data_IF_752219236138
#
_entry.id   IF_752219236138
#
_cell.length_a   1.000
_cell.length_b   1.000
_cell.length_c   1.000
_cell.angle_alpha   90.00
_cell.angle_beta   90.00
_cell.angle_gamma   90.00
#
_symmetry.space_group_name_H-M   'P 1'
#
loop_
_entity.id
_entity.type
_entity.pdbx_description
1 polymer ?
2 non-polymer ?
3 non-polymer ?
4 non-polymer ?
5 water ?
#
# COMPACT_ATOMS: atom_id res chain seq x y z
N UNK A 1 -10.74 -16.40 -3.16
CA UNK A 1 -9.59 -16.46 -4.10
C UNK A 1 -9.43 -15.19 -4.91
N UNK A 2 -8.25 -15.00 -5.49
CA UNK A 2 -7.94 -13.84 -6.30
C UNK A 2 -8.32 -14.06 -7.76
N UNK A 3 -9.09 -13.10 -8.30
CA UNK A 3 -9.55 -13.15 -9.69
C UNK A 3 -8.71 -12.19 -10.53
N UNK A 4 -8.36 -12.62 -11.74
CA UNK A 4 -7.57 -11.79 -12.64
C UNK A 4 -8.44 -10.75 -13.34
N UNK A 5 -8.39 -9.51 -12.87
CA UNK A 5 -9.17 -8.42 -13.45
C UNK A 5 -8.55 -7.86 -14.73
N UNK A 6 -7.25 -8.04 -14.86
CA UNK A 6 -6.47 -7.61 -16.03
C UNK A 6 -5.18 -8.41 -15.92
N UNK A 7 -4.37 -8.48 -16.99
CA UNK A 7 -3.12 -9.24 -16.98
C UNK A 7 -2.26 -9.06 -15.72
N UNK A 8 -2.04 -10.15 -14.99
CA UNK A 8 -1.23 -10.14 -13.77
C UNK A 8 -1.64 -9.17 -12.69
N UNK A 9 -2.93 -8.90 -12.61
CA UNK A 9 -3.46 -8.00 -11.61
C UNK A 9 -4.68 -8.73 -11.06
N UNK A 10 -4.60 -9.11 -9.79
CA UNK A 10 -5.67 -9.86 -9.13
C UNK A 10 -6.41 -9.13 -8.02
N UNK A 11 -7.71 -9.40 -7.92
CA UNK A 11 -8.55 -8.79 -6.90
C UNK A 11 -9.26 -9.88 -6.12
N UNK A 12 -9.24 -9.76 -4.80
CA UNK A 12 -9.91 -10.74 -3.94
C UNK A 12 -11.40 -10.74 -4.26
N UNK A 13 -11.96 -11.93 -4.46
CA UNK A 13 -13.38 -12.07 -4.76
C UNK A 13 -14.17 -11.40 -3.63
N UNK A 14 -15.10 -10.53 -3.98
CA UNK A 14 -15.88 -9.77 -2.99
C UNK A 14 -16.80 -10.54 -2.04
N UNK A 15 -16.92 -11.84 -2.23
CA UNK A 15 -17.75 -12.65 -1.35
C UNK A 15 -16.95 -13.01 -0.09
N UNK A 16 -15.63 -12.95 -0.19
CA UNK A 16 -14.74 -13.27 0.92
C UNK A 16 -15.01 -12.39 2.15
N UNK A 17 -14.97 -12.99 3.33
CA UNK A 17 -15.21 -12.26 4.57
C UNK A 17 -14.29 -11.03 4.73
N UNK A 18 -13.04 -11.16 4.29
CA UNK A 18 -12.09 -10.05 4.38
C UNK A 18 -12.49 -8.88 3.48
N UNK A 19 -12.92 -9.19 2.27
CA UNK A 19 -13.35 -8.17 1.31
C UNK A 19 -14.56 -7.41 1.86
N UNK A 20 -15.46 -8.15 2.47
CA UNK A 20 -16.67 -7.62 3.05
C UNK A 20 -16.35 -6.71 4.23
N UNK A 21 -15.42 -7.17 5.08
CA UNK A 21 -15.01 -6.43 6.27
C UNK A 21 -14.34 -5.12 5.89
N UNK A 22 -13.54 -5.15 4.82
CA UNK A 22 -12.85 -3.96 4.34
C UNK A 22 -13.84 -2.94 3.80
N UNK A 23 -14.82 -3.41 3.06
CA UNK A 23 -15.85 -2.55 2.49
C UNK A 23 -16.65 -1.88 3.61
N UNK A 24 -16.85 -2.62 4.71
CA UNK A 24 -17.60 -2.14 5.87
C UNK A 24 -16.78 -1.16 6.70
N UNK A 25 -15.50 -1.44 6.88
CA UNK A 25 -14.61 -0.60 7.67
C UNK A 25 -14.05 0.66 7.02
N UNK A 26 -13.66 0.57 5.75
CA UNK A 26 -13.09 1.73 5.07
C UNK A 26 -13.87 3.03 5.12
N UNK A 27 -13.13 4.12 5.28
CA UNK A 27 -13.71 5.46 5.29
C UNK A 27 -12.83 6.31 4.39
N UNK A 28 -13.46 7.06 3.50
CA UNK A 28 -12.74 7.94 2.61
C UNK A 28 -13.15 9.37 2.88
N UNK A 29 -12.27 10.31 2.54
CA UNK A 29 -12.53 11.73 2.78
C UNK A 29 -12.27 12.56 1.53
N UNK A 30 -13.08 13.59 1.33
CA UNK A 30 -12.92 14.48 0.19
C UNK A 30 -11.80 15.48 0.54
N UNK A 31 -11.29 16.21 -0.45
CA UNK A 31 -10.21 17.18 -0.26
C UNK A 31 -10.25 18.08 0.98
N UNK A 32 -11.37 18.73 1.24
CA UNK A 32 -11.49 19.64 2.38
C UNK A 32 -11.31 18.93 3.73
N UNK A 33 -11.45 17.60 3.72
CA UNK A 33 -11.29 16.79 4.94
C UNK A 33 -10.10 15.84 4.86
N UNK A 34 -9.21 16.04 3.88
CA UNK A 34 -8.06 15.17 3.72
C UNK A 34 -6.77 15.95 3.46
N UNK A 35 -5.61 15.25 3.47
CA UNK A 35 -4.31 15.89 3.24
C UNK A 35 -3.86 15.91 1.78
N UNK A 36 -4.61 15.22 0.93
CA UNK A 36 -4.26 15.13 -0.48
C UNK A 36 -5.41 15.58 -1.37
N UNK A 37 -5.07 16.05 -2.57
CA UNK A 37 -6.10 16.49 -3.49
C UNK A 37 -6.54 15.40 -4.47
N UNK A 38 -7.26 14.43 -3.93
CA UNK A 38 -7.83 13.33 -4.71
C UNK A 38 -9.30 13.33 -4.36
N UNK A 39 -10.16 12.86 -5.27
CA UNK A 39 -11.60 12.82 -5.00
C UNK A 39 -11.96 12.13 -3.69
N UNK A 40 -11.43 10.93 -3.49
CA UNK A 40 -11.70 10.16 -2.28
C UNK A 40 -10.43 9.56 -1.72
N UNK A 41 -9.95 10.14 -0.62
CA UNK A 41 -8.74 9.68 0.05
C UNK A 41 -9.12 8.56 1.04
N UNK A 42 -8.73 7.33 0.73
CA UNK A 42 -9.04 6.18 1.59
C UNK A 42 -8.12 6.15 2.80
N UNK A 43 -8.68 6.47 3.96
CA UNK A 43 -7.94 6.54 5.22
C UNK A 43 -7.50 5.19 5.81
N UNK A 44 -6.19 4.98 5.91
CA UNK A 44 -5.65 3.74 6.45
C UNK A 44 -6.04 3.56 7.92
N UNK A 45 -6.34 4.67 8.61
CA UNK A 45 -6.75 4.61 10.01
C UNK A 45 -8.08 3.89 10.19
N UNK A 46 -8.96 3.96 9.20
CA UNK A 46 -10.25 3.29 9.29
C UNK A 46 -10.02 1.77 9.32
N UNK A 47 -8.85 1.34 8.86
CA UNK A 47 -8.50 -0.08 8.85
C UNK A 47 -7.76 -0.46 10.14
N UNK A 48 -6.72 0.31 10.47
CA UNK A 48 -5.91 0.02 11.67
C UNK A 48 -6.68 0.21 12.98
N UNK A 49 -7.71 1.06 12.98
CA UNK A 49 -8.52 1.27 14.17
C UNK A 49 -9.61 0.22 14.33
N UNK A 50 -9.73 -0.65 13.33
CA UNK A 50 -10.71 -1.74 13.35
C UNK A 50 -9.96 -3.03 13.68
N UNK A 51 -9.99 -3.46 14.95
CA UNK A 51 -9.33 -4.68 15.40
C UNK A 51 -9.66 -5.91 14.56
N UNK A 52 -10.95 -6.10 14.27
CA UNK A 52 -11.38 -7.25 13.50
C UNK A 52 -10.84 -7.21 12.07
N UNK A 53 -10.83 -6.02 11.47
CA UNK A 53 -10.33 -5.88 10.10
C UNK A 53 -8.82 -6.08 10.03
N UNK A 54 -8.09 -5.51 10.98
CA UNK A 54 -6.64 -5.65 11.00
C UNK A 54 -6.26 -7.13 11.15
N UNK A 55 -6.96 -7.83 12.04
CA UNK A 55 -6.72 -9.24 12.27
C UNK A 55 -7.04 -10.08 11.03
N UNK A 56 -8.12 -9.72 10.33
CA UNK A 56 -8.52 -10.43 9.12
C UNK A 56 -7.45 -10.32 8.04
N UNK A 57 -6.86 -9.14 7.91
CA UNK A 57 -5.80 -8.90 6.92
C UNK A 57 -4.58 -9.73 7.30
N UNK A 58 -4.19 -9.65 8.58
CA UNK A 58 -3.04 -10.39 9.09
C UNK A 58 -3.21 -11.89 8.85
N UNK A 59 -4.36 -12.43 9.26
CA UNK A 59 -4.64 -13.86 9.10
C UNK A 59 -4.60 -14.31 7.65
N UNK A 60 -5.27 -13.56 6.78
CA UNK A 60 -5.33 -13.89 5.36
C UNK A 60 -3.95 -13.93 4.68
N UNK A 61 -3.19 -12.84 4.81
CA UNK A 61 -1.87 -12.76 4.17
C UNK A 61 -0.86 -13.76 4.76
N UNK A 62 -0.93 -14.00 6.06
CA UNK A 62 -0.03 -14.97 6.69
C UNK A 62 -0.32 -16.35 6.09
N UNK A 63 -1.61 -16.71 6.01
CA UNK A 63 -2.02 -17.99 5.44
C UNK A 63 -1.56 -18.10 3.99
N UNK A 64 -1.69 -16.99 3.27
CA UNK A 64 -1.28 -16.95 1.88
C UNK A 64 0.19 -17.29 1.71
N UNK A 65 1.05 -16.62 2.47
CA UNK A 65 2.48 -16.85 2.34
C UNK A 65 3.00 -18.17 2.91
N UNK A 66 2.31 -18.71 3.92
CA UNK A 66 2.69 -20.00 4.52
C UNK A 66 2.38 -21.12 3.53
N UNK A 67 1.33 -20.91 2.74
CA UNK A 67 0.90 -21.87 1.73
C UNK A 67 1.68 -21.71 0.43
N UNK A 68 2.35 -20.57 0.27
CA UNK A 68 3.11 -20.29 -0.94
C UNK A 68 4.39 -21.10 -1.11
N UNK A 69 4.70 -21.46 -2.35
CA UNK A 69 5.89 -22.22 -2.67
C UNK A 69 6.47 -21.83 -4.03
N UNK A 70 7.74 -21.38 -4.05
CA UNK A 70 8.61 -21.23 -2.88
C UNK A 70 8.17 -20.05 -2.01
N UNK A 71 8.36 -20.19 -0.70
CA UNK A 71 7.97 -19.17 0.26
C UNK A 71 8.79 -17.88 0.19
N UNK A 72 8.16 -16.73 0.52
CA UNK A 72 8.84 -15.44 0.51
C UNK A 72 9.95 -15.42 1.57
N UNK A 73 11.01 -14.67 1.31
CA UNK A 73 12.12 -14.57 2.24
C UNK A 73 12.13 -13.23 2.97
N UNK A 74 11.45 -12.24 2.37
CA UNK A 74 11.40 -10.89 2.94
C UNK A 74 10.07 -10.18 2.61
N UNK A 75 9.70 -9.24 3.48
CA UNK A 75 8.53 -8.38 3.28
C UNK A 75 9.13 -6.97 3.21
N UNK A 76 8.82 -6.23 2.15
CA UNK A 76 9.34 -4.86 2.00
C UNK A 76 8.15 -3.91 2.01
N UNK A 77 8.04 -3.12 3.08
CA UNK A 77 6.94 -2.18 3.21
C UNK A 77 7.32 -0.75 2.91
N UNK A 78 6.37 -0.01 2.33
CA UNK A 78 6.57 1.39 1.95
C UNK A 78 6.27 2.35 3.10
N UNK A 79 7.13 3.36 3.25
CA UNK A 79 7.00 4.38 4.29
C UNK A 79 5.82 5.29 3.94
N UNK A 80 4.83 5.43 4.83
CA UNK A 80 4.78 4.78 6.15
C UNK A 80 3.61 3.82 6.30
N UNK A 81 2.63 3.90 5.41
CA UNK A 81 1.46 3.05 5.53
C UNK A 81 1.71 1.55 5.34
N UNK A 82 2.78 1.21 4.64
CA UNK A 82 3.14 -0.19 4.44
C UNK A 82 3.74 -0.75 5.73
N UNK A 83 4.24 0.14 6.59
CA UNK A 83 4.83 -0.22 7.88
C UNK A 83 3.74 -0.74 8.82
N UNK A 84 2.50 -0.35 8.54
CA UNK A 84 1.35 -0.72 9.35
C UNK A 84 0.92 -2.17 9.21
N UNK A 85 1.22 -2.78 8.06
CA UNK A 85 0.78 -4.15 7.82
C UNK A 85 1.89 -5.16 7.67
N UNK A 86 3.04 -4.70 7.16
CA UNK A 86 4.18 -5.58 6.95
C UNK A 86 4.68 -6.34 8.16
N UNK A 87 5.07 -5.64 9.24
CA UNK A 87 5.59 -6.25 10.47
C UNK A 87 4.71 -7.32 11.10
N UNK A 88 3.39 -7.13 11.11
CA UNK A 88 2.52 -8.14 11.72
C UNK A 88 2.46 -9.42 10.90
N UNK A 89 2.79 -9.33 9.62
CA UNK A 89 2.79 -10.52 8.77
C UNK A 89 4.16 -11.20 8.90
N UNK A 90 5.21 -10.41 8.76
CA UNK A 90 6.59 -10.88 8.86
C UNK A 90 6.91 -11.57 10.18
N UNK A 91 6.33 -11.08 11.27
CA UNK A 91 6.56 -11.65 12.60
C UNK A 91 6.02 -13.09 12.67
N UNK A 92 4.92 -13.34 11.96
CA UNK A 92 4.31 -14.66 11.93
C UNK A 92 5.06 -15.61 11.00
N UNK A 93 5.47 -15.09 9.85
CA UNK A 93 6.22 -15.86 8.86
C UNK A 93 7.66 -16.06 9.31
N UNK A 94 8.06 -15.28 10.31
CA UNK A 94 9.42 -15.32 10.85
C UNK A 94 10.47 -14.98 9.79
N UNK A 95 10.19 -13.94 9.02
CA UNK A 95 11.12 -13.46 7.98
C UNK A 95 11.35 -11.97 8.22
N UNK A 96 12.43 -11.41 7.68
CA UNK A 96 12.76 -9.99 7.85
C UNK A 96 11.74 -9.00 7.25
N UNK A 97 11.59 -7.86 7.89
CA UNK A 97 10.74 -6.82 7.36
C UNK A 97 11.71 -5.69 7.02
N UNK A 98 11.80 -5.37 5.73
CA UNK A 98 12.69 -4.32 5.24
C UNK A 98 11.87 -3.04 4.97
N UNK A 99 12.48 -1.88 5.22
CA UNK A 99 11.83 -0.59 5.05
C UNK A 99 12.27 0.18 3.81
N UNK A 100 11.30 0.61 3.01
CA UNK A 100 11.64 1.43 1.85
C UNK A 100 11.28 2.86 2.26
N UNK A 101 12.29 3.71 2.38
CA UNK A 101 12.10 5.08 2.79
C UNK A 101 12.95 6.04 1.97
N UNK A 102 12.68 7.34 2.10
CA UNK A 102 13.48 8.34 1.41
C UNK A 102 14.86 8.28 2.05
N UNK A 103 15.89 8.66 1.31
CA UNK A 103 17.27 8.63 1.80
C UNK A 103 17.47 9.33 3.15
N UNK A 104 16.81 10.46 3.34
CA UNK A 104 16.96 11.21 4.59
C UNK A 104 16.25 10.61 5.82
N UNK A 105 15.72 9.40 5.65
CA UNK A 105 15.04 8.69 6.74
C UNK A 105 15.66 7.32 6.99
N UNK A 106 16.48 6.84 6.05
CA UNK A 106 17.13 5.53 6.15
C UNK A 106 18.60 5.56 6.59
N UNK A 107 19.02 4.52 7.31
CA UNK A 107 20.39 4.38 7.82
C UNK A 107 21.23 3.36 7.04
N UNK A 108 22.56 3.54 7.10
CA UNK A 108 23.50 2.66 6.41
C UNK A 108 23.77 3.06 4.97
N UNK A 109 24.51 2.22 4.24
CA UNK A 109 24.77 2.49 2.84
C UNK A 109 23.45 2.17 2.16
N UNK A 110 22.97 3.08 1.34
CA UNK A 110 21.68 2.89 0.68
C UNK A 110 21.75 2.73 -0.82
N UNK A 111 20.67 2.19 -1.38
CA UNK A 111 20.50 2.02 -2.82
C UNK A 111 19.28 2.89 -3.11
N UNK A 112 19.39 3.81 -4.05
CA UNK A 112 18.24 4.67 -4.38
C UNK A 112 17.59 4.29 -5.70
N UNK A 113 16.27 4.49 -5.79
CA UNK A 113 15.51 4.17 -6.99
C UNK A 113 15.70 5.24 -8.06
N UNK A 114 15.26 4.93 -9.28
CA UNK A 114 15.39 5.85 -10.40
C UNK A 114 14.03 6.06 -11.03
N UNK A 115 13.20 6.93 -10.41
CA UNK A 115 11.86 7.20 -10.95
C UNK A 115 11.86 7.85 -12.32
N UNK A 116 10.79 7.62 -13.08
CA UNK A 116 10.64 8.20 -14.42
C UNK A 116 10.35 9.70 -14.26
N UNK A 117 10.56 10.47 -15.33
CA UNK A 117 10.28 11.90 -15.27
C UNK A 117 8.76 12.09 -15.17
N UNK A 118 8.33 13.12 -14.43
CA UNK A 118 6.90 13.41 -14.24
C UNK A 118 6.21 13.78 -15.55
N UNK A 119 4.87 13.86 -15.52
CA UNK A 119 4.13 14.19 -16.74
C UNK A 119 3.18 15.38 -16.63
N UNK A 120 3.72 16.58 -16.87
CA UNK A 120 2.95 17.83 -16.87
C UNK A 120 1.78 17.86 -15.87
N UNK A 121 1.97 18.57 -14.76
CA UNK A 121 0.96 18.70 -13.70
C UNK A 121 0.99 17.46 -12.80
N UNK A 122 1.32 16.31 -13.38
CA UNK A 122 1.38 15.07 -12.62
C UNK A 122 2.51 15.18 -11.61
N UNK A 123 2.14 15.01 -10.34
CA UNK A 123 3.04 15.09 -9.18
C UNK A 123 4.47 14.59 -9.36
N UNK A 124 5.38 15.19 -8.60
CA UNK A 124 6.81 14.87 -8.62
C UNK A 124 7.12 13.47 -8.05
N UNK A 125 7.91 12.68 -8.80
CA UNK A 125 8.31 11.31 -8.40
C UNK A 125 9.23 11.30 -7.19
N UNK A 126 9.09 10.28 -6.35
CA UNK A 126 9.91 10.16 -5.15
C UNK A 126 11.05 9.18 -5.31
N UNK A 127 12.25 9.61 -4.93
CA UNK A 127 13.40 8.73 -4.99
C UNK A 127 13.34 7.99 -3.64
N UNK A 128 13.19 6.67 -3.70
CA UNK A 128 13.11 5.84 -2.50
C UNK A 128 14.35 4.97 -2.35
N UNK A 129 14.61 4.50 -1.13
CA UNK A 129 15.79 3.67 -0.85
C UNK A 129 15.55 2.51 0.08
N UNK A 130 16.55 1.64 0.13
CA UNK A 130 16.61 0.49 1.03
C UNK A 130 18.10 0.41 1.35
N UNK A 131 18.44 -0.14 2.50
CA UNK A 131 19.85 -0.27 2.87
C UNK A 131 20.48 -1.34 1.98
N UNK A 132 21.66 -1.03 1.47
CA UNK A 132 22.40 -1.94 0.62
C UNK A 132 22.63 -3.25 1.38
N UNK A 133 22.18 -4.36 0.82
CA UNK A 133 22.38 -5.65 1.46
C UNK A 133 21.24 -6.13 2.34
N UNK A 134 20.19 -5.32 2.48
CA UNK A 134 19.04 -5.70 3.30
C UNK A 134 18.34 -6.87 2.61
N UNK A 135 18.48 -6.95 1.29
CA UNK A 135 17.93 -8.03 0.50
C UNK A 135 19.07 -8.52 -0.36
N UNK A 136 19.32 -9.82 -0.34
CA UNK A 136 20.42 -10.35 -1.11
C UNK A 136 19.99 -11.15 -2.32
N UNK A 137 20.98 -11.67 -3.04
CA UNK A 137 20.75 -12.49 -4.21
C UNK A 137 19.94 -13.70 -3.80
N UNK A 138 18.93 -14.02 -4.61
CA UNK A 138 18.09 -15.16 -4.30
C UNK A 138 16.88 -14.87 -3.43
N UNK A 139 16.81 -13.67 -2.86
CA UNK A 139 15.68 -13.29 -2.01
C UNK A 139 14.39 -13.19 -2.83
N UNK A 140 13.29 -13.57 -2.21
CA UNK A 140 11.97 -13.51 -2.84
C UNK A 140 11.20 -12.54 -1.95
N UNK A 141 11.01 -11.33 -2.45
CA UNK A 141 10.41 -10.23 -1.73
C UNK A 141 8.96 -9.89 -2.01
N UNK A 142 8.19 -9.75 -0.94
CA UNK A 142 6.79 -9.36 -1.03
C UNK A 142 6.76 -7.86 -0.73
N UNK A 143 6.27 -7.08 -1.69
CA UNK A 143 6.14 -5.63 -1.55
C UNK A 143 4.76 -5.29 -0.99
N UNK A 144 4.71 -4.40 0.01
CA UNK A 144 3.43 -4.04 0.61
C UNK A 144 3.24 -2.55 0.93
N UNK A 145 2.01 -2.08 0.75
CA UNK A 145 1.61 -0.70 1.01
C UNK A 145 0.08 -0.78 1.16
N UNK A 146 -0.55 0.28 1.64
CA UNK A 146 -2.00 0.23 1.81
C UNK A 146 -2.82 0.42 0.55
N UNK A 147 -2.48 1.44 -0.23
CA UNK A 147 -3.21 1.75 -1.45
C UNK A 147 -2.34 1.77 -2.70
N UNK A 148 -2.80 1.11 -3.77
CA UNK A 148 -2.07 1.15 -5.03
C UNK A 148 -2.80 2.21 -5.85
N UNK A 149 -2.22 3.41 -5.91
CA UNK A 149 -2.81 4.50 -6.66
C UNK A 149 -2.09 4.69 -8.00
N UNK A 150 -1.12 5.59 -8.08
CA UNK A 150 -0.39 5.82 -9.33
C UNK A 150 0.73 4.80 -9.54
N UNK A 151 1.15 4.14 -8.46
CA UNK A 151 2.19 3.13 -8.56
C UNK A 151 3.63 3.61 -8.63
N UNK A 152 3.87 4.88 -8.32
CA UNK A 152 5.21 5.42 -8.36
C UNK A 152 6.14 4.68 -7.42
N UNK A 153 5.72 4.54 -6.17
CA UNK A 153 6.54 3.85 -5.19
C UNK A 153 6.63 2.36 -5.45
N UNK A 154 5.60 1.80 -6.08
CA UNK A 154 5.59 0.38 -6.42
C UNK A 154 6.75 0.12 -7.39
N UNK A 155 6.91 1.01 -8.36
CA UNK A 155 7.97 0.92 -9.34
C UNK A 155 9.33 1.07 -8.65
N UNK A 156 9.42 1.95 -7.66
CA UNK A 156 10.67 2.11 -6.92
C UNK A 156 11.03 0.80 -6.23
N UNK A 157 10.00 0.14 -5.71
CA UNK A 157 10.18 -1.14 -5.04
C UNK A 157 10.74 -2.18 -5.98
N UNK A 158 10.17 -2.26 -7.18
CA UNK A 158 10.62 -3.21 -8.19
C UNK A 158 12.08 -2.97 -8.57
N UNK A 159 12.44 -1.70 -8.78
CA UNK A 159 13.80 -1.35 -9.14
C UNK A 159 14.80 -1.75 -8.06
N UNK A 160 14.46 -1.44 -6.80
CA UNK A 160 15.32 -1.74 -5.68
C UNK A 160 15.53 -3.25 -5.49
N UNK A 161 14.48 -4.04 -5.68
CA UNK A 161 14.57 -5.48 -5.55
C UNK A 161 15.41 -6.07 -6.70
N UNK A 162 15.18 -5.59 -7.92
CA UNK A 162 15.95 -6.07 -9.07
C UNK A 162 17.43 -5.73 -8.91
N UNK A 163 17.73 -4.49 -8.51
CA UNK A 163 19.10 -4.06 -8.32
C UNK A 163 19.81 -4.88 -7.23
N UNK A 164 19.02 -5.42 -6.31
CA UNK A 164 19.56 -6.24 -5.23
C UNK A 164 19.81 -7.68 -5.67
N UNK A 165 19.52 -7.95 -6.94
CA UNK A 165 19.69 -9.27 -7.54
C UNK A 165 18.68 -10.25 -6.92
N UNK A 166 17.51 -9.74 -6.58
CA UNK A 166 16.43 -10.53 -5.98
C UNK A 166 15.21 -10.49 -6.88
N UNK A 167 14.18 -11.26 -6.52
CA UNK A 167 12.94 -11.27 -7.30
C UNK A 167 11.75 -10.84 -6.46
N UNK A 168 10.80 -10.19 -7.13
CA UNK A 168 9.57 -9.72 -6.50
C UNK A 168 8.54 -10.85 -6.55
N UNK A 169 8.00 -11.20 -5.40
CA UNK A 169 6.98 -12.24 -5.31
C UNK A 169 5.70 -11.64 -5.88
N UNK A 170 5.33 -10.49 -5.32
CA UNK A 170 4.14 -9.76 -5.74
C UNK A 170 4.05 -8.44 -5.01
N UNK A 171 3.30 -7.51 -5.59
CA UNK A 171 3.05 -6.20 -5.00
C UNK A 171 1.67 -6.33 -4.40
N UNK A 172 1.57 -6.24 -3.08
CA UNK A 172 0.28 -6.34 -2.40
C UNK A 172 -0.19 -5.03 -1.80
N UNK A 173 -1.48 -4.74 -1.96
CA UNK A 173 -2.07 -3.54 -1.41
C UNK A 173 -3.44 -3.89 -0.81
N UNK A 174 -3.84 -3.15 0.22
CA UNK A 174 -5.13 -3.37 0.86
C UNK A 174 -6.21 -2.89 -0.13
N UNK A 175 -5.98 -1.73 -0.70
CA UNK A 175 -6.91 -1.11 -1.63
C UNK A 175 -6.24 -0.70 -2.94
N UNK A 176 -6.95 -0.91 -4.04
CA UNK A 176 -6.45 -0.52 -5.35
C UNK A 176 -7.41 0.49 -5.96
N UNK A 177 -6.87 1.36 -6.81
CA UNK A 177 -7.63 2.40 -7.51
C UNK A 177 -7.42 2.08 -8.99
N UNK A 178 -8.12 1.07 -9.51
CA UNK A 178 -8.00 0.65 -10.92
C UNK A 178 -8.05 1.75 -11.98
N UNK A 179 -8.78 2.84 -11.68
CA UNK A 179 -8.91 3.95 -12.61
C UNK A 179 -7.56 4.56 -12.96
N UNK A 180 -6.63 4.54 -12.02
CA UNK A 180 -5.30 5.10 -12.21
C UNK A 180 -4.36 4.20 -13.01
N UNK A 181 -4.82 3.00 -13.35
CA UNK A 181 -4.07 2.04 -14.17
C UNK A 181 -2.59 1.80 -13.84
N UNK A 182 -2.24 1.77 -12.56
CA UNK A 182 -0.88 1.54 -12.12
C UNK A 182 -0.31 0.21 -12.61
N UNK A 183 -1.07 -0.87 -12.43
CA UNK A 183 -0.65 -2.19 -12.88
C UNK A 183 -0.47 -2.24 -14.39
N UNK A 184 -1.45 -1.69 -15.11
CA UNK A 184 -1.42 -1.65 -16.57
C UNK A 184 -0.15 -0.93 -17.06
N UNK A 185 0.11 0.26 -16.52
CA UNK A 185 1.29 1.05 -16.90
C UNK A 185 2.62 0.38 -16.57
N UNK A 186 2.71 -0.21 -15.38
CA UNK A 186 3.94 -0.89 -14.97
C UNK A 186 4.18 -2.12 -15.84
N UNK A 187 3.10 -2.79 -16.23
CA UNK A 187 3.19 -3.99 -17.07
C UNK A 187 3.56 -3.73 -18.53
N UNK A 188 3.51 -2.49 -18.98
CA UNK A 188 3.83 -2.18 -20.37
C UNK A 188 5.06 -1.27 -20.54
N UNK A 189 5.36 -0.50 -19.49
CA UNK A 189 6.49 0.41 -19.54
C UNK A 189 7.81 -0.29 -19.86
N UNK A 190 8.65 0.38 -20.62
CA UNK A 190 9.95 -0.14 -21.01
C UNK A 190 9.85 -1.53 -21.66
N UNK A 191 9.04 -1.62 -22.72
CA UNK A 191 8.85 -2.88 -23.45
C UNK A 191 8.38 -4.06 -22.62
N UNK A 192 7.39 -3.83 -21.76
CA UNK A 192 6.83 -4.89 -20.91
C UNK A 192 7.88 -5.60 -20.07
N UNK A 193 8.84 -4.86 -19.53
CA UNK A 193 9.90 -5.48 -18.73
C UNK A 193 9.40 -5.99 -17.38
N UNK A 194 8.30 -5.44 -16.90
CA UNK A 194 7.72 -5.85 -15.62
C UNK A 194 6.40 -6.60 -15.81
N UNK A 195 6.18 -7.07 -17.04
CA UNK A 195 4.98 -7.81 -17.43
C UNK A 195 4.68 -8.98 -16.50
N UNK A 196 5.72 -9.62 -15.98
CA UNK A 196 5.55 -10.77 -15.09
C UNK A 196 5.38 -10.45 -13.62
N UNK A 197 5.35 -9.16 -13.27
CA UNK A 197 5.16 -8.76 -11.88
C UNK A 197 3.69 -8.89 -11.50
N UNK A 198 3.42 -9.68 -10.46
CA UNK A 198 2.04 -9.87 -10.01
C UNK A 198 1.60 -8.80 -9.01
N UNK A 199 0.39 -8.28 -9.22
CA UNK A 199 -0.21 -7.29 -8.35
C UNK A 199 -1.45 -7.90 -7.72
N UNK A 200 -1.58 -7.82 -6.39
CA UNK A 200 -2.77 -8.32 -5.73
C UNK A 200 -3.32 -7.25 -4.80
N UNK A 201 -4.64 -7.13 -4.77
CA UNK A 201 -5.34 -6.17 -3.91
C UNK A 201 -6.47 -6.89 -3.21
N UNK A 202 -6.80 -6.43 -1.99
CA UNK A 202 -7.85 -7.04 -1.21
C UNK A 202 -9.22 -6.38 -1.46
N UNK A 203 -9.20 -5.13 -1.92
CA UNK A 203 -10.42 -4.40 -2.21
C UNK A 203 -10.18 -3.32 -3.27
N UNK A 204 -11.16 -3.12 -4.14
CA UNK A 204 -11.10 -2.09 -5.17
C UNK A 204 -11.86 -0.89 -4.64
N UNK A 205 -11.37 0.32 -4.91
CA UNK A 205 -12.09 1.50 -4.42
C UNK A 205 -13.49 1.61 -5.04
N UNK A 206 -13.74 0.83 -6.09
CA UNK A 206 -15.06 0.84 -6.72
C UNK A 206 -16.08 0.26 -5.76
N UNK A 207 -15.60 -0.49 -4.76
CA UNK A 207 -16.47 -1.09 -3.76
C UNK A 207 -16.88 -0.05 -2.72
N UNK A 208 -16.15 1.05 -2.64
CA UNK A 208 -16.44 2.10 -1.68
C UNK A 208 -17.50 3.04 -2.24
N UNK A 209 -18.50 3.35 -1.43
CA UNK A 209 -19.58 4.21 -1.86
C UNK A 209 -19.71 5.41 -0.91
N UNK A 210 -20.81 6.14 -1.04
CA UNK A 210 -21.07 7.30 -0.18
C UNK A 210 -21.22 6.87 1.28
N UNK A 211 -21.60 5.62 1.50
CA UNK A 211 -21.76 5.09 2.86
C UNK A 211 -20.40 5.02 3.56
N UNK A 212 -19.32 5.04 2.77
CA UNK A 212 -17.96 5.00 3.29
C UNK A 212 -17.38 6.41 3.49
N UNK A 213 -18.15 7.44 3.16
CA UNK A 213 -17.66 8.81 3.32
C UNK A 213 -17.55 9.19 4.79
N UNK A 214 -16.36 9.62 5.19
CA UNK A 214 -16.11 10.03 6.57
C UNK A 214 -16.21 11.52 6.80
N UNK A 215 -16.51 12.29 5.75
CA UNK A 215 -16.65 13.74 5.83
C UNK A 215 -17.71 14.15 6.85
N UNK A 216 -17.43 15.22 7.59
CA UNK A 216 -18.40 15.72 8.55
C UNK A 216 -19.43 16.46 7.73
N UNK A 217 -20.68 15.98 7.79
CA UNK A 217 -21.77 16.61 7.06
C UNK A 217 -22.21 17.92 7.70
N UNK A 218 -22.53 18.89 6.86
CA UNK A 218 -22.99 20.21 7.32
C UNK A 218 -22.02 20.85 8.31
N UNK A 219 -20.72 20.65 8.09
CA UNK A 219 -19.68 21.21 8.96
C UNK A 219 -19.04 22.41 8.25
N UNK A 220 -18.81 23.49 9.00
CA UNK A 220 -18.23 24.71 8.44
C UNK A 220 -16.96 25.23 9.13
N UNK A 221 -16.48 24.51 10.13
CA UNK A 221 -15.28 24.94 10.82
C UNK A 221 -14.01 24.52 10.08
N UNK A 222 -12.83 24.72 10.70
CA UNK A 222 -11.54 24.35 10.11
C UNK A 222 -11.31 22.85 10.18
N UNK A 223 -10.42 22.33 9.34
CA UNK A 223 -10.14 20.89 9.34
C UNK A 223 -9.27 20.50 10.54
N UNK A 224 -8.39 21.41 10.95
CA UNK A 224 -7.49 21.16 12.08
C UNK A 224 -7.75 22.11 13.26
N UNK A 225 -7.87 21.52 14.45
CA UNK A 225 -8.10 22.26 15.69
C UNK A 225 -6.90 22.05 16.61
N UNK A 226 -6.59 23.04 17.44
CA UNK A 226 -5.46 22.90 18.37
C UNK A 226 -5.95 22.16 19.62
N UNK A 227 -5.03 21.57 20.37
CA UNK A 227 -5.41 20.86 21.59
C UNK A 227 -6.14 21.81 22.53
N UNK A 228 -5.63 23.04 22.64
CA UNK A 228 -6.25 24.03 23.51
C UNK A 228 -7.69 24.27 23.13
N UNK A 229 -7.98 24.32 21.83
CA UNK A 229 -9.35 24.53 21.37
C UNK A 229 -10.22 23.34 21.77
N UNK A 230 -9.72 22.12 21.57
CA UNK A 230 -10.47 20.91 21.91
C UNK A 230 -10.68 20.81 23.43
N UNK A 231 -9.67 21.20 24.20
CA UNK A 231 -9.76 21.16 25.67
C UNK A 231 -10.89 22.04 26.19
N UNK A 232 -11.09 23.17 25.54
CA UNK A 232 -12.14 24.11 25.93
C UNK A 232 -13.54 23.55 25.73
N UNK A 233 -13.64 22.49 24.93
CA UNK A 233 -14.94 21.87 24.63
C UNK A 233 -15.48 20.94 25.71
N UNK A 234 -14.67 20.63 26.71
CA UNK A 234 -15.09 19.75 27.79
C UNK A 234 -14.52 20.19 29.14
N UNK A 235 -15.19 19.82 30.25
CA UNK A 235 -14.71 20.19 31.59
C UNK A 235 -13.38 19.51 31.92
N UNK A 236 -12.38 20.31 32.23
CA UNK A 236 -11.07 19.78 32.59
C UNK A 236 -10.40 20.65 33.65
X LIG B 1 3.81 4.55 -1.26
X LIG C 1 -3.43 8.37 -3.72
X LIG C 1 -2.52 8.25 -2.73
X LIG C 1 -3.05 7.84 -1.58
X LIG C 1 -4.39 7.71 -1.86
X LIG C 1 -5.49 7.31 -1.09
X LIG C 1 -5.37 6.98 0.19
X LIG C 1 -6.71 7.29 -1.72
X LIG C 1 -6.79 7.63 -3.01
X LIG C 1 -5.81 8.01 -3.82
X LIG C 1 -4.63 8.03 -3.18
X LIG D 1 2.77 9.71 0.22
X LIG D 1 3.97 9.91 -0.13
X LIG D 1 1.92 9.35 -0.67
X LIG D 1 2.46 9.45 1.69
X LIG D 1 2.76 8.01 2.20
X LIG D 1 4.14 7.64 2.10
X LIG D 1 1.84 7.02 1.40
X LIG D 1 2.18 5.54 1.69
X LIG D 1 2.82 5.20 2.74
X LIG D 1 1.50 4.64 1.10
X LIG D 1 2.35 7.90 3.66
X LIG D 1 3.23 7.90 4.55
X LIG D 1 1.19 8.28 3.95
#
# INVERSE_FOLDING_TARGET
>A
PFKEVSPNSFLLDDSHALSQLLKKSYRWYSPVFSPRNVPRFADVSSITESPETLKAIRDFLVQRYRAMSPAPTHILGFDARGFLFGPMIAVELEIPFVLMRKADKNAGLLIRSEPYEKEYKEAAPEVMTIRYGSIGKGSRVVLIDDVLATGGTALSGLQLVEASDAVVVEMVSILSIPFLKAAEKIHSTANSRYKDIKFISLLSDDALTEENCGDSKNYTGPRVLSCGDVLAEHPH
>B hetero
1 MG MG
>C hetero
1 ADE N9 C8 N7 C5 C6 N6 N1 C2 N3 C4
>D hetero
1 CIT C1 O1 O2 C2 C3 O7 C4 C5 O3 O4 C6 O5 O6
#
